data_IF_233533255853
#
_entry.id   IF_233533255853
#
_cell.length_a   1.000
_cell.length_b   1.000
_cell.length_c   1.000
_cell.angle_alpha   90.00
_cell.angle_beta   90.00
_cell.angle_gamma   90.00
#
_symmetry.space_group_name_H-M   'P 1'
#
loop_
_entity.id
_entity.type
_entity.pdbx_description
1 polymer ?
#
# COMPACT_ATOMS: atom_id res chain seq x y z
N UNK A 1 -17.21 7.30 -15.33
CA UNK A 1 -16.60 5.80 -14.27
C UNK A 1 -16.03 6.48 -12.24
N UNK A 2 -16.80 6.33 -11.55
CA UNK A 2 -16.20 6.67 -10.58
C UNK A 2 -15.41 5.41 -9.74
N UNK A 3 -14.29 5.00 -9.49
CA UNK A 3 -13.48 3.97 -8.60
C UNK A 3 -13.05 4.18 -7.44
N UNK A 4 -13.85 3.35 -6.64
CA UNK A 4 -13.76 3.87 -5.03
C UNK A 4 -13.35 2.32 -4.71
N UNK A 5 -12.52 2.68 -3.86
CA UNK A 5 -11.46 1.28 -2.62
C UNK A 5 -12.18 1.58 -1.79
N UNK A 6 -12.71 0.75 -0.51
CA UNK A 6 -13.15 0.47 0.60
C UNK A 6 -13.33 -1.11 1.35
N UNK A 7 -12.61 -0.73 2.42
CA UNK A 7 -12.58 -1.81 3.12
C UNK A 7 -13.99 -1.70 4.09
N UNK A 8 -14.62 -3.43 3.99
CA UNK A 8 -15.88 -3.71 4.59
C UNK A 8 -15.94 -4.72 5.18
N UNK A 9 -16.74 -4.50 6.71
CA UNK A 9 -16.78 -6.06 7.42
C UNK A 9 -17.98 -6.84 7.28
N UNK A 10 -18.09 -7.85 7.04
CA UNK A 10 -18.95 -8.89 6.22
C UNK A 10 -19.85 -9.38 7.85
N UNK A 11 -21.37 -9.52 7.77
CA UNK A 11 -21.73 -10.22 8.48
C UNK A 11 -21.22 -10.92 9.54
N UNK A 12 -20.39 -11.68 9.30
CA UNK A 12 -19.50 -13.11 10.19
C UNK A 12 -18.32 -12.12 10.39
N UNK A 13 -17.81 -10.61 10.06
CA UNK A 13 -16.81 -9.86 11.17
C UNK A 13 -15.55 -10.57 10.10
N UNK A 14 -15.67 -10.70 9.34
CA UNK A 14 -14.27 -10.91 8.10
C UNK A 14 -14.15 -9.50 7.16
N UNK A 15 -13.22 -8.93 7.33
CA UNK A 15 -12.86 -7.45 6.66
C UNK A 15 -12.92 -8.10 5.15
N UNK A 16 -13.32 -7.63 3.84
CA UNK A 16 -13.54 -7.87 2.96
C UNK A 16 -13.26 -6.65 2.23
N UNK A 17 -11.85 -6.45 0.80
CA UNK A 17 -11.72 -5.58 0.27
C UNK A 17 -12.37 -5.19 -1.02
N UNK A 18 -12.87 -4.05 -1.07
CA UNK A 18 -13.89 -3.75 -2.74
C UNK A 18 -13.28 -2.85 -3.08
N UNK A 19 -13.00 -2.85 -4.28
CA UNK A 19 -13.39 -2.07 -5.63
C UNK A 19 -14.35 -2.21 -6.45
N UNK A 20 -15.25 -0.45 -5.72
CA UNK A 20 -16.38 -0.51 -7.17
C UNK A 20 -16.23 0.04 -7.98
N UNK A 21 -16.76 -0.08 -9.25
CA UNK A 21 -16.57 0.49 -10.97
C UNK A 21 -18.18 0.63 -10.89
N UNK A 22 -18.66 2.14 -10.79
CA UNK A 22 -19.87 2.68 -10.78
C UNK A 22 -20.16 3.20 -12.60
N UNK A 23 -21.30 2.65 -13.32
CA UNK A 23 -21.06 3.33 -14.21
C UNK A 23 -23.08 3.99 -14.49
N UNK A 24 -22.88 5.56 -15.15
CA UNK A 24 -23.90 5.74 -15.29
C UNK A 24 -24.90 5.38 -16.29
N UNK A 25 -25.32 5.16 -17.12
CA UNK A 25 -26.17 5.40 -18.23
C UNK A 25 -27.54 6.28 -18.14
N UNK A 26 -27.51 7.42 -19.02
CA UNK A 26 -28.75 7.98 -19.00
C UNK A 26 -29.57 7.49 -20.72
N UNK A 27 -30.56 6.73 -20.49
CA UNK A 27 -31.44 6.55 -21.27
C UNK A 27 -31.93 8.26 -22.33
N UNK A 28 -31.98 8.37 -23.45
CA UNK A 28 -32.15 9.73 -24.05
C UNK A 28 -33.82 10.18 -23.32
N UNK A 29 -34.37 10.70 -22.74
CA UNK A 29 -35.31 11.46 -22.59
C UNK A 29 -36.05 10.75 -21.49
N UNK A 30 -35.47 10.28 -20.46
CA UNK A 30 -35.92 9.66 -19.14
C UNK A 30 -35.13 10.32 -18.24
N UNK A 31 -35.71 10.89 -17.14
CA UNK A 31 -35.22 11.40 -15.81
C UNK A 31 -34.88 10.63 -14.60
N UNK A 32 -34.68 9.00 -15.24
CA UNK A 32 -34.17 7.75 -14.40
C UNK A 32 -33.01 7.47 -15.10
N UNK A 33 -32.12 7.55 -15.31
CA UNK A 33 -30.87 7.37 -15.39
C UNK A 33 -30.63 5.61 -14.72
N UNK A 34 -30.00 4.70 -15.61
CA UNK A 34 -29.76 3.53 -15.13
C UNK A 34 -28.17 3.41 -14.39
N UNK A 35 -28.13 2.85 -13.48
CA UNK A 35 -26.41 2.30 -12.73
C UNK A 35 -26.54 0.98 -12.55
N UNK A 36 -25.03 0.67 -13.10
CA UNK A 36 -24.28 -0.59 -12.58
C UNK A 36 -23.43 -0.47 -12.02
N UNK A 37 -23.44 -1.29 -10.98
CA UNK A 37 -22.52 -1.30 -10.05
C UNK A 37 -21.54 -2.62 -10.05
N UNK A 38 -20.25 -2.60 -10.52
CA UNK A 38 -19.56 -3.48 -10.41
C UNK A 38 -18.51 -4.02 -8.93
N UNK A 39 -18.58 -4.62 -8.46
CA UNK A 39 -17.94 -4.71 -7.29
C UNK A 39 -16.94 -6.15 -7.25
N UNK A 40 -15.90 -5.73 -7.12
CA UNK A 40 -14.54 -6.76 -6.99
C UNK A 40 -14.29 -6.91 -5.42
N UNK A 41 -13.73 -8.07 -5.14
CA UNK A 41 -13.02 -8.54 -4.14
C UNK A 41 -11.51 -8.03 -4.55
N UNK A 42 -10.57 -7.81 -3.69
CA UNK A 42 -9.47 -7.52 -4.15
C UNK A 42 -8.28 -7.69 -3.24
N UNK A 43 -9.01 -8.21 -2.18
CA UNK A 43 -8.09 -8.69 -0.85
C UNK A 43 -7.00 -9.86 -1.63
N UNK A 44 -6.98 -10.81 -2.07
CA UNK A 44 -5.87 -11.47 -2.76
C UNK A 44 -5.19 -10.16 -3.29
N UNK A 45 -5.11 -9.59 -4.04
CA UNK A 45 -4.55 -8.54 -4.57
C UNK A 45 -3.40 -7.76 -3.87
N UNK A 46 -4.12 -7.53 -2.43
CA UNK A 46 -3.86 -6.26 -1.51
C UNK A 46 -2.52 -7.63 -0.82
N UNK A 47 -2.92 -8.70 -0.71
CA UNK A 47 -1.65 -9.46 0.07
C UNK A 47 -1.07 -9.38 -0.48
N UNK A 48 -0.75 -10.18 -1.86
CA UNK A 48 0.12 -10.09 -3.21
C UNK A 48 0.88 -8.30 -3.15
N UNK A 49 0.52 -7.64 -3.02
CA UNK A 49 0.79 -6.08 -3.25
C UNK A 49 1.50 -5.62 -1.81
N UNK A 50 1.28 -6.32 -0.69
CA UNK A 50 1.77 -6.21 0.51
C UNK A 50 3.32 -7.22 0.31
N UNK A 51 2.97 -8.40 0.12
CA UNK A 51 4.48 -8.90 0.01
C UNK A 51 5.57 -8.79 -1.09
N UNK A 52 5.03 -8.61 -2.04
CA UNK A 52 6.01 -7.16 -3.41
C UNK A 52 6.63 -6.11 -2.65
N UNK A 53 5.62 -5.57 -2.09
CA UNK A 53 6.12 -4.13 -0.89
C UNK A 53 7.39 -4.64 0.03
N UNK A 54 7.14 -5.25 0.57
CA UNK A 54 7.77 -6.45 1.62
C UNK A 54 9.32 -6.87 0.69
N UNK A 55 9.11 -7.47 0.03
CA UNK A 55 10.31 -8.20 -0.80
C UNK A 55 11.15 -6.65 -1.53
N UNK A 56 10.48 -5.69 -1.84
CA UNK A 56 11.14 -4.54 -2.64
C UNK A 56 12.12 -4.00 -1.74
N UNK A 57 11.80 -3.99 -0.11
CA UNK A 57 13.07 -3.60 0.63
C UNK A 57 14.16 -4.13 1.05
N UNK A 58 13.99 -5.40 0.54
CA UNK A 58 14.55 -6.47 1.24
C UNK A 58 15.89 -6.65 -0.03
N UNK A 59 17.49 -6.50 0.24
CA UNK A 59 18.19 -6.84 -0.65
C UNK A 59 18.33 -8.62 -0.72
N UNK A 60 18.44 -9.32 -2.09
CA UNK A 60 18.07 -10.73 -2.05
C UNK A 60 19.37 -11.45 -2.26
N UNK A 61 20.95 -11.18 -1.40
CA UNK A 61 22.41 -11.13 -1.61
C UNK A 61 22.27 -11.25 0.16
N UNK A 62 21.72 -10.17 0.53
CA UNK A 62 22.11 -9.96 2.17
C UNK A 62 21.11 -10.55 2.77
N UNK A 63 19.45 -10.26 2.66
CA UNK A 63 18.59 -10.67 3.38
C UNK A 63 18.52 -9.15 4.03
N UNK A 64 18.71 -8.24 4.22
CA UNK A 64 18.96 -7.12 5.04
C UNK A 64 17.86 -5.78 4.16
N UNK A 65 17.77 -5.18 5.07
CA UNK A 65 16.84 -3.70 4.41
C UNK A 65 17.87 -3.22 3.41
N UNK A 66 17.53 -3.55 2.33
CA UNK A 66 17.91 -2.32 0.94
C UNK A 66 18.25 -1.37 0.70
N UNK A 67 18.46 -0.07 -0.26
CA UNK A 67 18.84 1.15 0.38
C UNK A 67 17.19 1.71 0.34
N UNK A 68 15.89 1.25 -0.60
CA UNK A 68 14.83 1.76 -0.48
C UNK A 68 14.11 1.53 1.14
N UNK A 69 14.40 0.26 1.73
CA UNK A 69 13.89 0.23 2.76
C UNK A 69 14.81 1.01 4.15
N UNK A 70 16.58 0.53 4.06
CA UNK A 70 16.84 2.21 4.65
C UNK A 70 16.55 3.73 4.53
N UNK A 71 15.87 4.10 3.25
CA UNK A 71 15.70 5.61 3.53
C UNK A 71 14.24 5.52 4.15
N UNK A 72 13.42 4.44 4.28
CA UNK A 72 12.29 4.48 4.82
C UNK A 72 12.28 4.58 6.19
N UNK A 73 13.31 3.66 6.48
CA UNK A 73 13.60 3.66 8.35
C UNK A 73 13.85 4.93 8.76
N UNK A 74 15.06 5.45 7.59
CA UNK A 74 16.11 6.53 8.50
C UNK A 74 15.27 7.53 8.53
N UNK A 75 14.07 7.80 7.94
CA UNK A 75 13.17 9.02 7.98
C UNK A 75 11.78 8.93 9.01
N UNK A 76 11.52 7.64 9.18
CA UNK A 76 10.38 7.57 10.21
C UNK A 76 11.42 7.56 11.69
N UNK A 77 12.31 7.59 11.80
CA UNK A 77 13.33 7.51 13.23
C UNK A 77 14.08 8.61 13.05
N UNK A 78 14.09 9.67 11.72
CA UNK A 78 14.48 11.12 11.95
C UNK A 78 13.11 11.91 12.86
N UNK A 79 11.54 11.61 11.79
CA UNK A 79 10.58 11.93 12.33
C UNK A 79 10.02 11.75 13.95
N UNK A 80 10.60 10.95 14.22
CA UNK A 80 10.41 10.47 16.11
C UNK A 80 11.58 10.93 17.23
N UNK A 81 12.50 10.82 16.52
CA UNK A 81 13.61 11.65 16.95
C UNK A 81 13.33 12.85 17.12
N UNK A 82 12.71 13.73 16.33
CA UNK A 82 12.84 15.24 16.10
C UNK A 82 11.23 15.54 17.47
N UNK A 83 10.40 14.24 17.32
CA UNK A 83 8.87 14.72 18.00
C UNK A 83 9.31 14.34 19.39
N UNK A 84 10.12 13.79 19.83
CA UNK A 84 10.76 12.94 21.30
C UNK A 84 11.71 14.24 21.97
N UNK A 85 12.38 14.86 21.33
CA UNK A 85 13.86 15.34 21.54
C UNK A 85 14.83 14.48 21.69
N UNK A 86 15.25 13.85 21.18
CA UNK A 86 16.38 12.55 21.43
C UNK A 86 17.16 12.77 20.16
N UNK A 87 18.38 12.02 20.37
CA UNK A 87 19.56 12.47 19.63
C UNK A 87 19.46 10.93 18.39
N UNK A 88 19.80 11.07 17.09
CA UNK A 88 19.92 9.44 16.05
C UNK A 88 21.11 9.98 16.01
N UNK A 89 21.63 8.80 15.85
CA UNK A 89 23.31 8.76 15.42
C UNK A 89 23.06 7.35 14.19
N UNK A 90 23.68 7.55 13.24
CA UNK A 90 24.14 6.31 11.81
C UNK A 90 25.55 6.24 11.65
N UNK A 91 26.02 5.28 11.65
CA UNK A 91 27.40 4.62 10.94
C UNK A 91 27.07 3.81 9.83
N UNK A 92 27.76 4.53 8.67
CA UNK A 92 27.81 4.04 7.35
C UNK A 92 29.43 3.18 7.38
N UNK A 93 29.34 2.14 6.71
CA UNK A 93 30.41 1.38 6.57
C UNK A 93 30.32 1.06 4.98
N UNK A 94 31.57 1.14 4.20
CA UNK A 94 31.67 0.65 2.97
C UNK A 94 32.76 -0.61 3.33
N UNK A 95 32.79 -1.71 3.06
CA UNK A 95 33.08 -2.86 2.58
C UNK A 95 33.82 -2.99 1.08
N UNK A 96 34.82 -2.65 1.15
CA UNK A 96 35.78 -2.35 0.38
C UNK A 96 36.61 -4.14 -0.46
N UNK A 97 36.88 -4.17 -1.69
CA UNK A 97 37.16 -5.65 -2.00
C UNK A 97 35.82 -6.52 -2.30
N UNK A 98 34.88 -6.56 -2.60
CA UNK A 98 33.57 -7.38 -3.25
C UNK A 98 34.29 -7.53 -4.78
N UNK A 99 34.55 -8.76 -5.18
CA UNK A 99 34.74 -9.15 -6.15
C UNK A 99 33.43 -9.47 -7.14
#
# INVERSE_FOLDING_TARGET
MIISRYERATRTGQVVWLEGIVQFTQRNGLSSGEMAIVLRDIGERKTWERELDARAFTDGLTELANRRGFDLAIGHYWQDTMHIGSRLSLILIDVDHFK
#
